data_IF_427313594946
#
_entry.id   IF_427313594946
#
_cell.length_a   1.000
_cell.length_b   1.000
_cell.length_c   1.000
_cell.angle_alpha   90.00
_cell.angle_beta   90.00
_cell.angle_gamma   90.00
#
_symmetry.space_group_name_H-M   'P 1'
#
loop_
_entity.id
_entity.type
_entity.pdbx_description
1 polymer ?
#
# COMPACT_ATOMS: atom_id res chain seq x y z
N UNK A 1 2.69 9.01 22.14
CA UNK A 1 1.91 10.79 22.56
C UNK A 1 1.31 11.02 21.66
N UNK A 2 0.94 11.31 20.01
CA UNK A 2 0.45 11.39 19.09
C UNK A 2 -1.22 10.65 19.22
N UNK A 3 -0.95 9.76 19.60
CA UNK A 3 -2.64 9.05 19.89
C UNK A 3 -2.82 9.45 20.93
N UNK A 4 -2.17 9.92 22.03
CA UNK A 4 -3.17 10.48 23.56
C UNK A 4 -3.56 11.80 22.85
N UNK A 5 -2.93 12.80 22.05
CA UNK A 5 -3.48 14.00 21.99
C UNK A 5 -4.61 13.95 20.92
N UNK A 6 -4.15 13.05 19.97
CA UNK A 6 -5.29 13.24 19.52
C UNK A 6 -6.73 12.46 20.11
N UNK A 7 -6.95 11.32 20.93
CA UNK A 7 -7.50 10.85 22.07
C UNK A 7 -8.29 11.89 22.86
N UNK A 8 -7.28 13.23 23.53
CA UNK A 8 -7.60 14.23 23.99
C UNK A 8 -8.46 15.58 23.73
N UNK A 9 -7.96 15.66 22.13
CA UNK A 9 -8.91 16.90 21.88
C UNK A 9 -9.79 16.04 21.18
N UNK A 10 -10.04 15.02 21.09
CA UNK A 10 -11.54 14.44 20.68
C UNK A 10 -11.99 14.29 21.61
N UNK A 11 -11.73 14.14 23.02
CA UNK A 11 -12.88 14.24 24.03
C UNK A 11 -12.85 15.42 24.80
N UNK A 12 -12.07 16.20 24.46
CA UNK A 12 -12.31 17.60 25.39
C UNK A 12 -13.35 18.60 24.48
N UNK A 13 -14.37 19.37 25.32
CA UNK A 13 -15.21 19.85 24.97
C UNK A 13 -14.47 20.86 24.22
N UNK A 14 -15.40 21.62 23.03
CA UNK A 14 -14.84 22.54 21.98
C UNK A 14 -15.90 23.76 21.97
N UNK A 15 -15.86 25.05 22.29
CA UNK A 15 -16.92 26.27 21.84
C UNK A 15 -17.21 26.03 20.63
N UNK A 16 -16.93 25.98 19.32
CA UNK A 16 -17.04 25.60 18.11
C UNK A 16 -17.83 24.25 17.90
N UNK A 17 -18.48 23.53 18.74
CA UNK A 17 -19.33 22.76 19.29
C UNK A 17 -20.14 22.91 19.73
N UNK A 18 -20.51 24.12 20.84
CA UNK A 18 -21.83 24.31 21.69
C UNK A 18 -20.98 23.74 22.81
N UNK A 19 -19.79 23.68 23.20
CA UNK A 19 -19.32 22.81 24.32
C UNK A 19 -19.52 21.45 24.49
N UNK A 20 -19.57 20.69 23.35
CA UNK A 20 -19.76 19.07 23.33
C UNK A 20 -18.15 18.89 22.74
N UNK A 21 -18.45 17.37 22.61
CA UNK A 21 -16.64 16.96 22.18
C UNK A 21 -16.81 16.36 20.92
N UNK A 22 -15.92 16.61 19.98
CA UNK A 22 -15.98 15.71 18.59
C UNK A 22 -16.44 14.81 18.97
N UNK A 23 -16.01 13.79 19.98
CA UNK A 23 -16.85 12.61 19.76
C UNK A 23 -18.48 12.28 20.18
N UNK A 24 -18.84 13.35 20.68
CA UNK A 24 -20.61 13.21 21.24
C UNK A 24 -20.65 14.14 19.78
N UNK A 25 -20.16 14.85 19.20
CA UNK A 25 -21.28 15.20 18.16
C UNK A 25 -20.84 14.12 16.97
N UNK A 26 -19.78 13.55 16.90
CA UNK A 26 -20.11 12.62 15.79
C UNK A 26 -20.94 11.27 16.03
N UNK A 27 -21.15 11.12 17.39
CA UNK A 27 -22.05 9.60 18.15
C UNK A 27 -23.50 10.73 18.05
N UNK A 28 -23.84 11.80 18.14
CA UNK A 28 -25.29 12.21 17.96
C UNK A 28 -25.38 12.11 16.19
N UNK A 29 -24.76 12.45 15.36
CA UNK A 29 -24.51 12.42 13.96
C UNK A 29 -24.76 11.21 13.22
N UNK A 30 -24.02 10.15 13.76
CA UNK A 30 -24.44 8.91 12.98
C UNK A 30 -24.98 7.70 14.26
N UNK A 31 -25.82 8.00 15.02
CA UNK A 31 -26.22 7.49 16.10
C UNK A 31 -28.00 7.97 15.84
N UNK A 32 -28.09 9.38 16.29
CA UNK A 32 -29.47 10.28 16.33
C UNK A 32 -29.95 10.67 15.34
N UNK A 33 -29.26 11.21 14.60
CA UNK A 33 -29.59 11.87 13.06
C UNK A 33 -29.93 10.71 12.22
N UNK A 34 -29.73 9.67 12.10
CA UNK A 34 -30.13 8.87 11.17
C UNK A 34 -29.04 9.05 10.18
N UNK A 35 -27.85 9.53 10.23
CA UNK A 35 -27.12 9.23 8.69
C UNK A 35 -26.90 7.93 8.34
N UNK A 36 -27.12 8.10 7.11
CA UNK A 36 -27.41 6.65 6.38
C UNK A 36 -26.22 6.29 5.87
N UNK A 37 -24.70 5.30 6.20
CA UNK A 37 -23.78 4.87 6.78
C UNK A 37 -23.71 3.95 6.25
N UNK A 38 -22.99 3.52 4.82
CA UNK A 38 -22.56 2.39 4.19
C UNK A 38 -21.23 1.92 4.60
N UNK A 39 -21.08 0.33 4.94
CA UNK A 39 -20.06 0.00 4.89
C UNK A 39 -18.90 -0.09 4.16
N UNK A 40 -18.37 -0.23 3.79
CA UNK A 40 -17.71 -0.38 2.84
C UNK A 40 -17.07 -2.31 2.61
N UNK A 41 -17.37 -2.49 1.52
CA UNK A 41 -17.19 -4.46 1.50
C UNK A 41 -16.32 -4.73 1.94
N UNK A 42 -15.72 -5.74 2.76
CA UNK A 42 -14.87 -6.43 3.34
C UNK A 42 -13.41 -6.28 2.23
N UNK A 43 -14.39 -6.88 1.05
CA UNK A 43 -13.05 -7.57 0.11
C UNK A 43 -12.40 -6.13 -0.79
N UNK A 44 -13.33 -4.82 -0.46
CA UNK A 44 -12.90 -3.63 -0.72
C UNK A 44 -12.16 -3.19 0.19
N UNK A 45 -12.23 -3.24 1.48
CA UNK A 45 -11.45 -2.89 2.63
C UNK A 45 -10.03 -2.88 2.31
N UNK A 46 -9.63 -4.26 1.91
CA UNK A 46 -8.35 -4.61 1.65
C UNK A 46 -7.59 -3.46 0.49
N UNK A 47 -8.11 -2.95 -0.32
CA UNK A 47 -7.75 -2.22 -1.30
C UNK A 47 -7.71 -0.96 -1.20
N UNK A 48 -7.64 -0.12 0.00
CA UNK A 48 -7.08 1.26 0.84
C UNK A 48 -6.05 1.41 0.51
N UNK A 49 -4.99 0.43 -0.08
CA UNK A 49 -3.76 1.15 -0.72
C UNK A 49 -3.94 1.92 -2.07
N UNK A 50 -5.29 2.16 -2.44
CA UNK A 50 -5.37 2.63 -3.43
C UNK A 50 -5.94 4.30 -3.37
N UNK A 51 -5.83 3.97 -1.92
CA UNK A 51 -5.82 5.78 -1.26
C UNK A 51 -4.32 6.26 -1.12
N UNK A 52 -3.36 5.39 -1.65
CA UNK A 52 -2.02 5.72 -1.36
C UNK A 52 -1.24 6.16 -2.62
N UNK A 53 -0.35 7.12 -2.72
CA UNK A 53 0.24 7.60 -4.24
C UNK A 53 0.94 6.21 -4.57
N UNK A 54 0.74 5.83 -5.93
CA UNK A 54 1.03 4.50 -6.88
C UNK A 54 2.35 5.11 -6.95
N UNK A 55 2.84 4.09 -6.89
CA UNK A 55 4.96 4.09 -7.82
C UNK A 55 4.52 3.48 -9.30
N UNK A 56 5.35 3.46 -9.87
CA UNK A 56 5.40 3.24 -11.26
C UNK A 56 7.08 2.50 -11.55
N UNK A 57 6.62 1.19 -12.08
CA UNK A 57 7.83 0.10 -12.05
C UNK A 57 7.98 -0.28 -12.80
N UNK A 58 8.58 -0.56 -13.64
CA UNK A 58 8.91 -1.41 -14.95
C UNK A 58 8.81 -2.41 -14.94
N UNK A 59 8.59 -3.27 -15.74
CA UNK A 59 7.97 -4.61 -16.15
C UNK A 59 9.77 -5.17 -16.50
N UNK A 60 10.30 -6.04 -15.98
CA UNK A 60 11.78 -6.64 -16.02
C UNK A 60 11.52 -8.37 -16.20
N UNK A 61 11.90 -8.62 -17.19
CA UNK A 61 12.45 -10.01 -17.74
C UNK A 61 13.48 -10.52 -18.57
N UNK A 62 14.10 -11.83 -18.16
CA UNK A 62 15.18 -12.09 -18.98
C UNK A 62 14.68 -13.86 -19.02
N UNK A 63 14.02 -13.77 -20.28
CA UNK A 63 13.35 -15.20 -20.80
C UNK A 63 14.27 -16.03 -21.16
N UNK A 64 15.59 -15.64 -21.99
CA UNK A 64 16.70 -16.31 -22.19
C UNK A 64 17.40 -16.80 -21.46
N UNK A 65 17.25 -16.44 -20.08
CA UNK A 65 17.36 -16.93 -18.62
C UNK A 65 16.74 -17.30 -17.61
N UNK A 66 15.79 -17.98 -18.18
CA UNK A 66 14.38 -18.82 -17.64
C UNK A 66 13.68 -17.69 -16.84
N UNK A 67 13.74 -16.19 -16.28
CA UNK A 67 13.16 -15.29 -15.99
C UNK A 67 12.26 -14.86 -16.01
N UNK A 68 10.80 -15.27 -15.87
CA UNK A 68 9.89 -14.39 -16.20
C UNK A 68 9.59 -13.08 -15.72
N UNK A 69 8.48 -12.33 -16.43
CA UNK A 69 8.53 -11.30 -16.02
C UNK A 69 7.86 -11.09 -14.30
N UNK A 70 8.48 -9.74 -14.12
CA UNK A 70 8.34 -8.98 -12.92
C UNK A 70 8.76 -7.53 -12.43
N UNK A 71 7.69 -7.12 -11.83
CA UNK A 71 8.72 -5.94 -11.41
C UNK A 71 9.66 -6.25 -10.40
N UNK A 72 10.44 -5.00 -9.69
CA UNK A 72 11.15 -4.53 -8.81
C UNK A 72 10.73 -3.32 -8.16
N UNK A 73 10.14 -3.63 -6.92
CA UNK A 73 9.97 -2.56 -5.71
C UNK A 73 11.27 -2.66 -4.59
N UNK A 74 11.32 -1.66 -4.36
CA UNK A 74 12.97 -1.33 -3.17
C UNK A 74 12.95 -2.72 -2.88
N UNK A 75 13.65 -3.04 -4.10
CA UNK A 75 15.09 -4.35 -4.04
C UNK A 75 14.09 -5.60 -3.74
N UNK A 76 13.06 -5.66 -3.99
CA UNK A 76 12.36 -7.29 -3.84
C UNK A 76 11.48 -7.08 -5.06
N UNK A 77 11.59 -8.53 -5.50
CA UNK A 77 10.86 -8.63 -6.53
C UNK A 77 9.87 -9.54 -6.44
N UNK A 78 8.36 -8.82 -7.46
CA UNK A 78 7.06 -8.75 -6.94
C UNK A 78 6.81 -9.74 -8.52
N UNK A 79 5.81 -10.96 -8.13
CA UNK A 79 4.89 -10.49 -9.48
C UNK A 79 3.72 -11.71 -9.11
N UNK A 80 2.82 -12.05 -10.25
CA UNK A 80 1.80 -13.13 -10.36
C UNK A 80 1.84 -13.80 -10.94
N UNK A 81 0.91 -14.80 -11.42
CA UNK A 81 0.53 -15.84 -12.84
C UNK A 81 0.88 -14.60 -13.96
N UNK A 82 -0.47 -13.68 -13.71
CA UNK A 82 -0.81 -13.18 -14.66
C UNK A 82 0.26 -12.55 -15.26
N UNK A 83 0.98 -11.82 -14.94
CA UNK A 83 2.29 -11.06 -15.19
C UNK A 83 3.77 -11.56 -15.10
N UNK A 84 3.79 -12.90 -14.78
CA UNK A 84 4.36 -14.17 -15.18
C UNK A 84 4.36 -14.72 -16.62
N UNK A 85 3.00 -14.67 -17.58
CA UNK A 85 2.83 -15.05 -18.78
C UNK A 85 2.49 -13.85 -19.50
N UNK A 86 2.75 -12.53 -18.87
CA UNK A 86 2.75 -11.45 -19.87
C UNK A 86 3.79 -10.70 -20.46
N UNK A 87 4.10 -11.61 -21.54
CA UNK A 87 5.96 -11.24 -21.66
C UNK A 87 5.31 -9.84 -22.60
N UNK A 88 4.34 -9.73 -23.22
CA UNK A 88 4.59 -8.60 -24.04
C UNK A 88 4.41 -7.20 -23.11
N UNK A 89 4.24 -7.29 -21.81
CA UNK A 89 4.53 -6.04 -20.97
C UNK A 89 6.13 -6.08 -20.50
N UNK A 90 6.93 -6.73 -21.11
CA UNK A 90 8.45 -6.17 -20.84
C UNK A 90 8.92 -4.75 -21.07
N UNK A 91 9.65 -4.55 -20.30
CA UNK A 91 10.14 -3.01 -20.71
C UNK A 91 8.87 -1.64 -20.64
N UNK A 92 7.46 -2.26 -20.20
CA UNK A 92 6.54 -1.48 -19.82
C UNK A 92 6.56 -0.93 -18.47
N UNK A 93 6.04 0.32 -18.15
CA UNK A 93 5.48 0.84 -16.89
C UNK A 93 4.39 0.49 -16.02
N UNK A 94 4.38 -0.19 -15.20
CA UNK A 94 2.72 -0.69 -14.62
C UNK A 94 2.64 0.15 -12.97
N UNK A 95 1.30 0.72 -12.56
CA UNK A 95 1.04 1.63 -11.47
C UNK A 95 1.49 0.75 -10.27
N UNK A 96 1.91 0.67 -9.29
CA UNK A 96 1.92 0.00 -7.97
C UNK A 96 1.18 0.64 -6.83
N UNK A 97 0.45 0.15 -6.21
CA UNK A 97 -0.25 0.25 -5.04
C UNK A 97 0.10 -0.57 -4.00
N UNK A 98 0.41 -0.02 -2.92
CA UNK A 98 0.91 -0.87 -1.92
C UNK A 98 0.68 -0.50 -0.44
N UNK A 99 0.45 -1.54 0.44
CA UNK A 99 0.32 -1.04 1.90
C UNK A 99 1.58 -0.99 2.31
N UNK A 100 1.69 0.64 3.24
CA UNK A 100 3.28 0.97 4.07
C UNK A 100 3.37 -0.04 5.10
N UNK A 101 2.17 -0.60 5.83
CA UNK A 101 2.17 -1.20 6.48
C UNK A 101 2.71 -2.86 6.61
N UNK A 102 2.32 -3.84 5.23
CA UNK A 102 2.52 -4.31 4.78
C UNK A 102 3.21 -4.57 3.30
N UNK A 103 4.12 -5.06 3.13
CA UNK A 103 4.71 -5.06 1.61
C UNK A 103 4.61 -6.79 1.20
N UNK A 104 4.44 -7.74 2.02
CA UNK A 104 3.84 -9.12 1.28
C UNK A 104 3.47 -8.82 0.10
N UNK A 105 2.42 -8.13 0.04
CA UNK A 105 1.80 -8.33 -1.95
C UNK A 105 1.41 -6.76 -2.11
N UNK A 106 1.50 -6.14 -3.58
CA UNK A 106 0.83 -4.96 -3.98
C UNK A 106 -0.23 -5.52 -5.05
N UNK A 107 -0.55 -4.43 -4.88
CA UNK A 107 -1.60 -3.97 -6.50
C UNK A 107 -1.24 -3.33 -7.73
N UNK A 108 -1.39 -3.95 -8.80
CA UNK A 108 -0.61 -3.28 -9.91
C UNK A 108 -1.62 -3.42 -10.65
N UNK A 109 -1.79 -2.29 -11.79
CA UNK A 109 -2.57 -2.04 -12.94
C UNK A 109 -1.81 -1.00 -13.98
N UNK A 110 -1.93 -1.30 -15.27
CA UNK A 110 -1.71 -0.87 -16.57
C UNK A 110 -1.86 0.22 -16.76
N UNK A 111 -1.09 1.20 -16.96
CA UNK A 111 -0.72 2.54 -16.83
C UNK A 111 -2.43 3.02 -17.98
N UNK A 112 -3.59 2.38 -18.50
CA UNK A 112 -4.81 2.53 -19.20
C UNK A 112 -6.02 2.40 -18.33
N UNK A 113 -5.61 2.00 -16.92
CA UNK A 113 -5.98 1.79 -15.39
C UNK A 113 -6.72 -0.15 -15.27
N UNK A 114 -6.11 -0.92 -16.46
CA UNK A 114 -6.56 -2.12 -16.52
C UNK A 114 -6.15 -2.82 -14.85
N UNK A 115 -6.32 -4.02 -14.20
CA UNK A 115 -6.22 -4.34 -13.34
C UNK A 115 -5.03 -5.57 -13.34
N UNK A 116 -3.75 -5.77 -13.23
CA UNK A 116 -3.14 -6.98 -13.29
C UNK A 116 -3.25 -7.78 -12.10
N UNK A 117 -3.87 -7.29 -11.08
CA UNK A 117 -3.88 -8.27 -9.63
C UNK A 117 -3.09 -8.06 -8.49
N UNK A 118 -3.05 -8.66 -7.32
CA UNK A 118 -2.48 -8.87 -6.45
C UNK A 118 -0.80 -9.48 -6.96
N UNK A 119 0.44 -8.53 -7.00
CA UNK A 119 1.81 -9.42 -7.05
C UNK A 119 2.47 -9.80 -5.86
N UNK A 120 2.96 -11.05 -5.83
CA UNK A 120 3.58 -11.06 -4.43
C UNK A 120 4.74 -11.05 -4.14
N UNK A 121 5.72 -10.55 -3.91
CA UNK A 121 6.87 -10.79 -3.06
C UNK A 121 7.47 -11.72 -3.54
N UNK A 122 8.91 -12.16 -3.89
CA UNK A 122 9.55 -13.42 -4.38
C UNK A 122 10.51 -13.79 -2.82
N UNK A 123 10.78 -15.13 -2.89
CA UNK A 123 11.45 -15.34 -1.69
C UNK A 123 11.27 -15.19 0.13
N UNK A 124 12.04 -15.56 0.39
CA UNK A 124 11.78 -15.28 1.94
C UNK A 124 10.88 -14.22 2.43
N UNK A 125 10.93 -12.83 1.54
CA UNK A 125 10.48 -11.79 2.16
C UNK A 125 8.39 -11.94 1.64
N UNK A 126 8.28 -13.16 1.27
CA UNK A 126 6.77 -13.14 1.15
C UNK A 126 6.67 -14.46 2.80
N UNK A 127 7.23 -14.82 3.18
CA UNK A 127 6.74 -15.20 4.68
C UNK A 127 7.11 -14.28 5.80
N UNK A 128 7.79 -12.97 6.08
CA UNK A 128 8.18 -12.30 6.92
C UNK A 128 7.59 -11.20 6.45
N UNK A 129 6.18 -10.64 7.44
CA UNK A 129 5.38 -9.25 6.95
C UNK A 129 6.61 -8.45 7.58
N UNK A 130 6.88 -7.50 6.62
CA UNK A 130 7.30 -6.24 6.85
C UNK A 130 6.63 -5.15 6.04
N UNK A 131 7.29 -3.81 6.80
CA UNK A 131 6.47 -2.50 6.50
C UNK A 131 7.56 -1.66 5.54
N UNK A 132 6.55 -0.59 5.15
CA UNK A 132 7.84 0.63 3.82
C UNK A 132 9.21 0.82 4.40
N UNK A 133 9.03 1.53 5.74
CA UNK A 133 10.16 2.26 6.50
C UNK A 133 11.31 0.75 6.56
N UNK A 134 11.24 0.08 6.99
CA UNK A 134 12.23 -1.11 7.03
C UNK A 134 12.91 -1.17 5.59
N UNK A 135 11.31 -1.53 4.89
CA UNK A 135 12.91 -2.01 3.74
C UNK A 135 13.56 -0.44 2.65
N UNK A 136 12.88 0.86 3.12
CA UNK A 136 13.95 1.63 2.68
C UNK A 136 15.13 2.38 3.51
N UNK A 137 14.98 1.24 4.31
CA UNK A 137 16.33 1.32 5.40
C UNK A 137 17.20 0.19 5.03
N UNK A 138 17.02 -0.73 4.73
CA UNK A 138 17.87 -1.79 3.63
C UNK A 138 17.88 -1.40 2.44
N UNK A 139 17.15 -0.59 1.85
CA UNK A 139 18.06 0.25 0.50
C UNK A 139 18.78 0.81 0.81
N UNK A 140 18.71 1.55 1.65
CA UNK A 140 19.77 2.61 1.77
C UNK A 140 20.88 2.72 2.51
N UNK A 141 20.97 0.98 3.22
CA UNK A 141 22.14 0.60 3.92
C UNK A 141 22.85 0.14 2.53
N UNK A 142 22.16 -0.99 2.21
CA UNK A 142 22.87 -1.26 0.61
C UNK A 142 23.18 -0.04 -0.31
N UNK A 143 23.14 1.12 -0.35
CA UNK A 143 23.48 1.93 -0.82
C UNK A 143 24.73 2.47 -0.84
N UNK A 144 24.72 2.58 0.74
CA UNK A 144 25.92 3.03 1.31
C UNK A 144 27.16 1.86 0.87
N UNK A 145 26.67 0.43 1.25
CA UNK A 145 27.88 -0.10 1.21
C UNK A 145 28.11 -0.32 -0.28
N UNK A 146 27.55 -0.60 -1.60
CA UNK A 146 27.98 -0.29 -2.99
C UNK A 146 29.14 1.50 -3.11
N UNK A 147 28.79 2.10 -2.22
CA UNK A 147 29.57 3.46 -2.33
C UNK A 147 31.19 3.62 -2.07
N UNK A 148 30.87 2.30 -0.70
CA UNK A 148 32.46 2.21 0.45
C UNK A 148 33.53 1.07 -0.67
N UNK A 149 32.59 0.40 -1.16
CA UNK A 149 33.54 -1.02 -2.06
C UNK A 149 33.65 0.08 -3.75
#
# INVERSE_FOLDING_TARGET
>A
MIEYAIANYNGTPHSGLNNVTPLEAMEYFVRRKQTLLTWLAQYHRRSLCLMQSARRCRVCAYLDQGVRPRINLHTARYTNSVLAWSAHLIGQEVLVYLNANDLRSVRAFLPDGTELGELDVQGLWRMIPHNLKLRREICRQMRIRRRRG
#
